data_IF_738446333527
#
_entry.id   IF_738446333527
#
_cell.length_a   1.000
_cell.length_b   1.000
_cell.length_c   1.000
_cell.angle_alpha   90.00
_cell.angle_beta   90.00
_cell.angle_gamma   90.00
#
_symmetry.space_group_name_H-M   'P 1'
#
loop_
_entity.id
_entity.type
_entity.pdbx_description
1 polymer ?
#
# COMPACT_ATOMS: atom_id res chain seq x y z
N UNK A 1 23.07 -8.02 -42.31
CA UNK A 1 22.93 -8.42 -40.53
C UNK A 1 22.15 -6.93 -40.02
N UNK A 2 20.72 -7.12 -39.97
CA UNK A 2 19.85 -6.22 -39.15
C UNK A 2 20.09 -6.20 -38.28
N UNK A 3 20.64 -4.97 -37.04
CA UNK A 3 20.72 -4.61 -36.13
C UNK A 3 19.86 -4.93 -34.99
N UNK A 4 19.56 -6.22 -34.68
CA UNK A 4 18.36 -6.39 -33.69
C UNK A 4 18.52 -4.89 -32.42
N UNK A 5 17.10 -4.31 -32.40
CA UNK A 5 17.47 -3.07 -31.57
C UNK A 5 17.49 -3.30 -29.88
N UNK A 6 18.52 -2.69 -29.54
CA UNK A 6 19.10 -2.36 -28.28
C UNK A 6 18.11 -2.74 -26.78
N UNK A 7 17.74 -3.76 -26.35
CA UNK A 7 17.18 -4.07 -25.55
C UNK A 7 17.19 -3.57 -24.34
N UNK A 8 17.78 -2.34 -24.06
CA UNK A 8 18.07 -1.46 -22.96
C UNK A 8 16.96 -0.43 -22.55
N UNK A 9 16.30 -1.29 -21.81
CA UNK A 9 14.74 0.00 -21.00
C UNK A 9 15.73 1.16 -20.60
N UNK A 10 14.60 2.44 -21.21
CA UNK A 10 15.34 3.62 -20.69
C UNK A 10 15.53 3.60 -18.76
N UNK A 11 16.36 4.34 -18.36
CA UNK A 11 16.57 4.78 -16.80
C UNK A 11 15.50 4.83 -16.08
N UNK A 12 14.46 5.79 -16.88
CA UNK A 12 13.15 6.22 -15.93
C UNK A 12 12.18 5.07 -16.15
N UNK A 13 12.16 4.22 -16.55
CA UNK A 13 11.36 2.66 -16.68
C UNK A 13 10.90 2.61 -14.79
N UNK A 14 9.83 2.53 -14.49
CA UNK A 14 9.35 2.45 -13.68
C UNK A 14 9.10 1.10 -13.02
N UNK A 15 9.63 0.48 -12.11
CA UNK A 15 9.76 -0.94 -12.06
C UNK A 15 8.94 -0.88 -9.85
N UNK A 16 8.12 -2.00 -10.21
CA UNK A 16 8.16 -2.55 -8.61
C UNK A 16 8.87 -3.19 -7.73
N UNK A 17 9.28 -2.73 -6.79
CA UNK A 17 10.02 -3.18 -6.29
C UNK A 17 10.05 -4.09 -4.97
N UNK A 18 8.71 -3.90 -4.39
CA UNK A 18 7.82 -4.62 -3.08
C UNK A 18 6.59 -4.36 -3.05
N UNK A 19 5.68 -5.55 -2.88
CA UNK A 19 4.70 -5.49 -2.62
C UNK A 19 3.85 -6.26 -0.75
N UNK A 20 3.07 -5.35 -0.24
CA UNK A 20 2.60 -6.05 1.17
C UNK A 20 1.17 -6.27 0.90
N UNK A 21 0.97 -7.51 1.99
CA UNK A 21 -0.73 -7.71 2.10
C UNK A 21 -1.16 -7.97 3.50
N UNK A 22 -1.82 -7.42 4.25
CA UNK A 22 -2.30 -7.31 5.61
C UNK A 22 -3.65 -7.65 6.15
N UNK A 23 -4.04 -8.81 6.69
CA UNK A 23 -5.22 -9.01 6.99
C UNK A 23 -5.71 -9.27 8.37
N UNK A 24 -6.37 -8.49 9.60
CA UNK A 24 -6.50 -8.36 10.52
C UNK A 24 -8.09 -9.39 10.88
N UNK A 25 -7.77 -10.65 11.43
CA UNK A 25 -9.09 -11.37 12.02
C UNK A 25 -8.66 -11.95 13.64
N UNK A 26 -9.86 -11.80 13.65
CA UNK A 26 -10.62 -12.40 15.51
C UNK A 26 -10.13 -11.73 16.08
N UNK A 27 -10.03 -10.47 16.25
CA UNK A 27 -10.19 -8.86 17.19
C UNK A 27 -11.30 -8.21 17.03
N UNK A 28 -12.15 -7.98 18.48
CA UNK A 28 -13.21 -7.16 18.51
C UNK A 28 -12.99 -5.98 17.80
N UNK A 29 -13.82 -5.32 16.97
CA UNK A 29 -13.89 -4.23 16.20
C UNK A 29 -13.54 -3.11 17.66
N UNK A 30 -13.66 -3.13 18.67
CA UNK A 30 -13.32 -2.30 19.64
C UNK A 30 -11.79 -2.24 19.86
N UNK A 31 -10.95 -3.11 19.38
CA UNK A 31 -9.51 -3.47 19.47
C UNK A 31 -8.78 -3.53 18.38
N UNK A 32 -9.66 -3.44 17.30
CA UNK A 32 -8.64 -3.71 15.98
C UNK A 32 -8.20 -1.83 15.57
N UNK A 33 -7.64 -2.94 14.50
CA UNK A 33 -6.61 -1.64 13.58
C UNK A 33 -7.71 -0.88 13.20
N UNK A 34 -7.85 0.84 13.08
CA UNK A 34 -8.09 1.15 12.03
C UNK A 34 -7.73 1.42 10.36
N UNK A 35 -8.70 1.91 9.81
CA UNK A 35 -7.97 1.65 8.33
C UNK A 35 -6.76 2.15 7.85
N UNK A 36 -6.28 3.07 8.62
CA UNK A 36 -4.97 3.32 8.43
C UNK A 36 -3.75 2.78 8.74
N UNK A 37 -4.15 1.86 9.89
CA UNK A 37 -3.15 0.89 10.73
C UNK A 37 -2.99 -0.57 9.98
N UNK A 38 -4.28 -0.49 9.24
CA UNK A 38 -4.01 -1.97 8.25
C UNK A 38 -3.75 -1.21 6.80
N UNK A 39 -3.57 -0.13 6.31
CA UNK A 39 -2.73 0.45 5.57
C UNK A 39 -1.52 0.13 5.94
N UNK A 40 -1.07 0.85 6.92
CA UNK A 40 0.26 1.25 7.31
C UNK A 40 0.92 -0.68 8.07
N UNK A 41 0.62 -1.64 8.11
CA UNK A 41 0.74 -2.90 8.56
C UNK A 41 0.95 -3.26 6.90
N UNK A 42 0.18 -3.16 5.93
CA UNK A 42 0.37 -3.65 4.30
C UNK A 42 1.71 -2.82 4.04
N UNK A 43 1.88 -1.32 4.12
CA UNK A 43 2.86 -0.85 3.62
C UNK A 43 4.02 -0.69 4.35
N UNK A 44 3.77 -1.52 5.70
CA UNK A 44 5.36 -2.28 6.14
C UNK A 44 5.64 -3.31 6.04
N UNK A 45 4.72 -4.74 5.10
CA UNK A 45 5.21 -5.48 4.71
C UNK A 45 5.84 -5.55 2.92
N UNK A 46 4.65 -4.40 2.35
CA UNK A 46 5.72 -3.82 1.13
C UNK A 46 6.83 -3.20 1.23
N UNK A 47 7.34 -2.79 2.08
CA UNK A 47 8.73 -2.14 2.54
C UNK A 47 9.80 -3.42 3.10
N UNK A 48 9.37 -3.76 3.60
CA UNK A 48 10.40 -5.22 3.79
C UNK A 48 10.56 -6.30 2.86
N UNK A 49 9.29 -6.69 1.83
CA UNK A 49 9.62 -7.08 0.76
C UNK A 49 10.88 -6.60 -0.13
N UNK A 50 11.33 -5.45 -0.24
CA UNK A 50 11.87 -4.43 -0.68
C UNK A 50 13.73 -5.19 -0.39
N UNK A 51 13.85 -5.96 0.40
CA UNK A 51 14.77 -6.80 1.47
C UNK A 51 15.77 -5.27 1.91
N UNK A 52 15.04 -4.13 1.98
CA UNK A 52 16.25 -2.66 2.04
C UNK A 52 15.18 -1.44 2.75
N UNK A 53 14.06 -2.20 3.60
CA UNK A 53 13.07 -1.28 4.08
C UNK A 53 13.75 0.02 4.23
N UNK A 54 14.70 0.18 5.22
CA UNK A 54 15.14 1.30 6.16
C UNK A 54 16.00 2.28 4.74
N UNK A 55 16.25 1.64 3.71
CA UNK A 55 17.17 2.64 2.95
C UNK A 55 15.77 3.13 1.24
N UNK A 56 14.86 1.99 1.55
CA UNK A 56 13.60 2.83 0.49
C UNK A 56 12.84 3.56 1.31
N UNK A 57 12.54 3.52 2.64
CA UNK A 57 11.47 4.30 3.41
C UNK A 57 12.35 5.94 3.43
N UNK A 58 13.73 5.82 3.60
CA UNK A 58 14.38 7.54 3.89
C UNK A 58 14.27 7.87 1.96
N UNK A 59 13.90 6.99 1.02
CA UNK A 59 14.22 7.36 -0.17
C UNK A 59 12.91 7.92 -0.92
N UNK A 60 11.55 7.26 -0.13
CA UNK A 60 10.45 7.85 -0.69
C UNK A 60 9.98 9.32 -1.07
N UNK A 61 9.39 10.21 -2.33
CA UNK A 61 9.42 11.49 -1.87
C UNK A 61 7.76 11.65 -2.17
N UNK A 62 6.91 10.76 -1.93
CA UNK A 62 5.41 10.05 -2.73
C UNK A 62 4.78 9.25 -1.81
N UNK A 63 3.67 9.26 -1.17
CA UNK A 63 2.92 8.40 -0.85
C UNK A 63 1.09 8.90 -1.30
N UNK A 64 1.26 7.98 -1.50
CA UNK A 64 -0.59 8.04 -2.26
C UNK A 64 -0.72 6.53 -1.83
N UNK A 65 -2.14 7.43 -0.91
CA UNK A 65 -3.61 6.00 -0.61
C UNK A 65 -4.43 6.20 -1.19
N UNK A 66 -5.14 4.89 -1.48
CA UNK A 66 -6.84 4.52 -1.68
C UNK A 66 -7.71 5.09 -0.80
N UNK A 67 -8.38 5.98 -0.97
CA UNK A 67 -9.56 6.17 0.79
C UNK A 67 -10.29 5.16 0.57
N UNK A 68 -10.66 4.72 1.70
CA UNK A 68 -11.40 4.14 2.02
C UNK A 68 -12.82 4.57 3.04
N UNK A 69 -13.60 4.73 2.44
CA UNK A 69 -14.65 5.49 2.42
C UNK A 69 -15.14 6.01 4.09
N UNK A 70 -15.87 4.63 4.84
CA UNK A 70 -15.88 5.00 6.45
C UNK A 70 -15.04 6.03 7.01
N UNK A 71 -13.87 6.78 7.03
CA UNK A 71 -13.02 7.47 7.69
C UNK A 71 -13.66 9.23 7.16
N UNK A 72 -14.32 8.90 5.95
CA UNK A 72 -14.99 10.48 6.31
C UNK A 72 -16.00 11.34 6.72
N UNK A 73 -17.07 10.47 7.39
CA UNK A 73 -18.44 10.55 7.71
C UNK A 73 -18.19 12.08 8.96
N UNK A 74 -18.33 12.82 8.87
CA UNK A 74 -19.01 13.67 10.04
C UNK A 74 -20.60 13.82 10.46
N UNK A 75 -21.31 12.42 9.74
CA UNK A 75 -22.13 11.98 10.09
C UNK A 75 -22.69 11.05 11.02
N UNK A 76 -23.71 10.68 11.57
CA UNK A 76 -24.19 9.43 12.13
C UNK A 76 -24.13 8.12 10.68
N UNK A 77 -23.37 6.98 11.07
CA UNK A 77 -23.47 5.91 9.94
C UNK A 77 -24.90 5.81 9.61
N UNK A 78 -24.84 6.14 7.82
CA UNK A 78 -26.37 5.77 7.48
C UNK A 78 -26.26 4.42 7.37
N UNK A 79 -27.19 3.71 7.46
CA UNK A 79 -27.63 2.15 8.12
C UNK A 79 -26.84 1.70 6.65
N UNK A 80 -25.82 0.54 6.53
CA UNK A 80 -25.29 -0.20 5.68
C UNK A 80 -26.53 -0.84 4.97
N UNK A 81 -26.85 -0.83 4.15
CA UNK A 81 -27.61 -2.19 3.62
C UNK A 81 -27.71 -3.32 3.26
N UNK A 82 -26.11 -3.39 3.69
CA UNK A 82 -25.19 -4.87 4.05
C UNK A 82 -25.54 -5.33 5.63
N UNK A 83 -25.67 -4.48 6.59
CA UNK A 83 -25.57 -4.83 7.87
C UNK A 83 -25.01 -4.40 8.54
#
# INVERSE_FOLDING_TARGET
MKDEPDKTLPPSTPVLIGAGQFMEKGKSPSVSLPPMGIAAAAGQRALDDTGAPKQVAAALDALVSVRIFPDSWNRPRDPNPFG
#
